data_IF_187907116584
#
_entry.id   IF_187907116584
#
_cell.length_a   1.000
_cell.length_b   1.000
_cell.length_c   1.000
_cell.angle_alpha   90.00
_cell.angle_beta   90.00
_cell.angle_gamma   90.00
#
_symmetry.space_group_name_H-M   'P 1'
#
loop_
_entity.id
_entity.type
_entity.pdbx_description
1 polymer ?
#
# COMPACT_ATOMS: atom_id res chain seq x y z
N UNK A 1 18.80 29.64 5.45
CA UNK A 1 17.21 29.16 5.34
C UNK A 1 17.32 27.89 6.48
N UNK A 2 16.67 28.00 7.16
CA UNK A 2 16.46 26.92 8.58
C UNK A 2 15.90 25.71 7.56
N UNK A 3 16.44 24.66 7.40
CA UNK A 3 15.61 23.03 7.39
C UNK A 3 15.32 22.36 7.79
N UNK A 4 13.89 22.36 8.01
CA UNK A 4 13.28 20.74 9.12
C UNK A 4 14.12 19.68 8.54
N UNK A 5 14.56 18.80 9.68
CA UNK A 5 15.30 17.14 9.49
C UNK A 5 14.49 16.85 10.18
N UNK A 6 13.95 15.27 10.11
CA UNK A 6 13.94 14.39 11.55
C UNK A 6 14.78 12.94 10.20
N UNK A 7 14.08 11.95 11.28
CA UNK A 7 14.80 11.00 11.01
C UNK A 7 14.39 9.60 10.84
N UNK A 8 14.03 8.79 10.36
CA UNK A 8 13.66 7.57 9.85
C UNK A 8 14.36 6.63 9.65
N UNK A 9 13.94 5.01 10.04
CA UNK A 9 14.85 4.03 9.55
C UNK A 9 13.83 3.51 8.52
N UNK A 10 12.93 3.78 7.90
CA UNK A 10 12.25 3.46 6.83
C UNK A 10 11.50 4.77 6.18
N UNK A 11 12.10 4.98 4.28
CA UNK A 11 11.18 5.49 3.91
C UNK A 11 10.54 5.32 2.84
N UNK A 12 9.15 5.49 2.50
CA UNK A 12 8.18 4.79 1.53
C UNK A 12 7.88 5.64 0.27
N UNK A 13 8.41 5.93 -0.78
CA UNK A 13 8.42 7.28 -1.57
C UNK A 13 6.72 6.39 -2.49
N UNK A 14 5.53 6.96 -2.07
CA UNK A 14 4.58 6.61 -2.67
C UNK A 14 3.51 5.74 -1.77
N UNK A 15 2.16 6.42 -2.08
CA UNK A 15 1.16 5.29 -1.06
C UNK A 15 0.53 4.33 -1.99
N UNK A 16 0.83 4.11 -3.36
CA UNK A 16 0.22 3.13 -3.98
C UNK A 16 0.21 1.64 -3.03
N UNK A 17 -0.66 0.65 -3.60
CA UNK A 17 -0.90 -0.74 -3.21
C UNK A 17 0.64 -1.11 -1.90
N UNK A 18 1.87 -1.06 -3.42
CA UNK A 18 2.99 -1.68 -2.93
C UNK A 18 3.60 -0.71 -1.54
N UNK A 19 3.10 0.60 -1.51
CA UNK A 19 3.82 1.73 -0.56
C UNK A 19 3.23 1.41 1.06
N UNK A 20 1.77 0.92 0.39
CA UNK A 20 1.46 1.01 1.64
C UNK A 20 1.42 -0.54 2.42
N UNK A 21 1.43 -2.06 1.66
CA UNK A 21 1.59 -2.87 2.38
C UNK A 21 3.56 -2.18 2.92
N UNK A 22 4.35 -2.09 1.83
CA UNK A 22 5.54 -1.94 2.47
C UNK A 22 5.81 -0.94 3.85
N UNK A 23 5.23 0.14 3.98
CA UNK A 23 4.97 1.03 4.83
C UNK A 23 4.41 0.27 6.48
N UNK A 24 3.04 -0.11 6.36
CA UNK A 24 2.96 -1.24 7.21
C UNK A 24 3.44 -2.10 7.85
N UNK A 25 3.92 -3.08 6.61
CA UNK A 25 5.13 -4.11 7.55
C UNK A 25 5.64 -3.80 7.82
N UNK A 26 6.96 -2.66 7.80
CA UNK A 26 8.34 -1.99 8.17
C UNK A 26 7.48 -1.10 9.77
N UNK A 27 6.82 -0.55 9.62
CA UNK A 27 5.97 0.00 11.11
C UNK A 27 5.59 -1.12 12.17
N UNK A 28 5.37 -2.03 11.93
CA UNK A 28 4.44 -2.97 12.16
C UNK A 28 5.57 -4.17 12.62
N UNK A 29 7.34 -3.98 12.01
CA UNK A 29 8.51 -4.75 12.89
C UNK A 29 9.08 -3.69 13.65
N UNK A 30 8.43 -3.03 13.72
CA UNK A 30 8.80 -1.91 15.27
C UNK A 30 9.82 -0.52 13.86
N UNK A 31 9.79 -0.48 13.40
CA UNK A 31 11.14 0.39 12.49
C UNK A 31 10.19 1.62 12.20
N UNK A 32 10.21 3.14 12.47
CA UNK A 32 9.94 4.25 12.77
C UNK A 32 9.76 4.42 10.98
N UNK A 33 8.58 4.88 10.79
CA UNK A 33 8.51 4.55 9.12
C UNK A 33 7.70 6.23 8.52
N UNK A 34 8.07 6.41 7.82
CA UNK A 34 7.33 7.66 7.12
C UNK A 34 7.38 7.12 5.54
N UNK A 35 5.68 7.26 5.23
CA UNK A 35 5.12 7.17 3.53
C UNK A 35 4.70 8.60 3.54
N UNK A 36 5.71 8.85 1.45
CA UNK A 36 5.39 10.09 1.49
C UNK A 36 4.15 10.09 0.42
N UNK A 37 3.55 10.82 -0.08
CA UNK A 37 2.71 10.69 -0.73
C UNK A 37 2.55 12.03 -1.64
N UNK A 38 2.16 12.48 -2.94
CA UNK A 38 2.04 14.21 -3.85
C UNK A 38 0.67 14.42 -3.41
N UNK A 39 -0.18 13.24 -2.66
CA UNK A 39 -1.72 13.70 -2.45
C UNK A 39 -2.42 12.37 -2.15
N UNK A 40 -2.70 12.56 -0.93
CA UNK A 40 -3.17 11.82 0.46
C UNK A 40 -4.72 11.20 0.32
N UNK A 41 -5.64 12.33 -0.65
CA UNK A 41 -6.79 11.36 -1.32
C UNK A 41 -6.56 10.78 -2.42
N UNK A 42 -5.07 10.29 -2.77
CA UNK A 42 -5.00 9.17 -3.67
C UNK A 42 -4.45 7.95 -3.38
N UNK A 43 -4.28 7.80 -1.79
CA UNK A 43 -4.00 6.38 -1.33
C UNK A 43 -4.41 5.69 -1.33
N UNK A 44 -3.91 4.39 -1.61
CA UNK A 44 -5.05 3.26 -2.61
C UNK A 44 -5.19 3.26 -3.74
N UNK A 45 -5.21 4.21 -4.14
CA UNK A 45 -6.09 4.51 -5.41
C UNK A 45 -6.18 3.43 -6.43
N UNK A 46 -7.18 3.19 -7.27
CA UNK A 46 -7.39 1.78 -8.12
C UNK A 46 -7.77 3.31 -9.62
N UNK A 47 -7.00 3.25 -10.25
CA UNK A 47 -7.68 4.41 -11.62
C UNK A 47 -7.84 3.66 -12.77
N UNK A 48 -7.78 2.00 -12.99
CA UNK A 48 -8.51 1.45 -13.97
C UNK A 48 -9.62 0.80 -13.17
N UNK A 49 -10.17 -0.51 -13.58
CA UNK A 49 -11.06 -1.24 -12.89
C UNK A 49 -10.76 -1.51 -11.22
N UNK A 50 -11.90 -0.90 -10.09
CA UNK A 50 -11.80 -1.03 -9.12
C UNK A 50 -11.92 -2.65 -8.12
N UNK A 51 -10.96 -3.79 -8.85
CA UNK A 51 -11.31 -5.32 -8.63
C UNK A 51 -9.67 -5.60 -7.94
N UNK A 52 -9.95 -6.70 -6.82
CA UNK A 52 -8.74 -7.12 -6.14
C UNK A 52 -8.77 -8.93 -6.50
N UNK A 53 -7.60 -9.36 -7.13
CA UNK A 53 -7.46 -10.45 -7.75
C UNK A 53 -7.86 -10.88 -9.14
N UNK A 54 -8.77 -11.60 -9.49
CA UNK A 54 -8.33 -12.30 -10.94
C UNK A 54 -7.30 -13.33 -11.27
N UNK A 55 -7.02 -14.25 -12.40
CA UNK A 55 -6.10 -14.92 -12.59
C UNK A 55 -4.89 -15.11 -12.78
N UNK A 56 -4.08 -13.52 -13.14
CA UNK A 56 -2.80 -13.13 -12.56
C UNK A 56 -2.44 -12.64 -11.57
N UNK A 57 -2.97 -12.15 -10.74
CA UNK A 57 -2.87 -11.13 -9.28
C UNK A 57 -3.47 -11.63 -7.96
N UNK A 58 -4.54 -13.47 -7.70
CA UNK A 58 -4.88 -13.35 -6.51
C UNK A 58 -4.28 -13.93 -5.87
N UNK A 59 -3.45 -14.95 -6.29
CA UNK A 59 -2.27 -15.49 -5.84
C UNK A 59 -1.47 -14.66 -5.08
N UNK A 60 -0.58 -13.76 -5.84
CA UNK A 60 -0.33 -12.50 -5.14
C UNK A 60 -0.89 -11.80 -3.82
N UNK A 61 -2.05 -11.65 -4.38
CA UNK A 61 -3.13 -11.03 -2.39
C UNK A 61 -2.87 -12.28 -1.81
N UNK A 62 -2.50 -13.04 -2.15
CA UNK A 62 -3.20 -14.69 -0.84
C UNK A 62 -1.50 -14.47 -0.37
N UNK A 63 -0.66 -14.63 -1.15
CA UNK A 63 0.84 -14.49 -0.82
C UNK A 63 1.03 -13.45 0.23
N UNK A 64 0.32 -12.37 0.04
CA UNK A 64 0.59 -10.97 0.58
C UNK A 64 0.24 -11.11 1.84
N UNK A 65 -1.38 -11.54 1.99
CA UNK A 65 -2.37 -11.74 3.09
C UNK A 65 -1.94 -12.73 3.95
N UNK A 66 -1.31 -13.93 3.74
CA UNK A 66 -0.43 -15.03 4.68
C UNK A 66 0.39 -14.11 5.48
N UNK A 67 1.64 -13.06 4.62
CA UNK A 67 2.67 -12.04 5.58
C UNK A 67 1.88 -11.42 6.46
N UNK A 68 0.53 -11.51 6.47
CA UNK A 68 0.13 -10.16 7.20
C UNK A 68 -0.26 -9.11 6.91
N UNK A 69 -0.70 -8.87 4.99
CA UNK A 69 -0.69 -8.04 4.47
C UNK A 69 -1.88 -7.02 4.54
N UNK A 70 -2.31 -6.06 4.32
CA UNK A 70 -4.04 -5.17 4.14
C UNK A 70 -4.13 -5.65 3.30
N UNK A 71 -3.84 -5.70 1.84
CA UNK A 71 -4.75 -5.88 0.53
C UNK A 71 -5.83 -6.49 0.85
N UNK A 72 -6.09 -7.76 1.25
CA UNK A 72 -6.59 -9.34 1.43
C UNK A 72 -7.96 -8.55 2.36
N UNK A 73 -7.44 -8.17 3.67
CA UNK A 73 -8.36 -7.70 4.73
C UNK A 73 -9.32 -6.86 3.99
N UNK A 74 -8.90 -5.60 3.54
CA UNK A 74 -9.61 -4.68 2.67
C UNK A 74 -10.15 -4.52 2.02
N UNK A 75 -10.02 -5.91 0.56
CA UNK A 75 -10.84 -6.50 -0.06
C UNK A 75 -11.76 -6.92 0.70
N UNK A 76 -11.36 -7.78 1.72
CA UNK A 76 -12.99 -8.42 2.02
C UNK A 76 -14.30 -7.79 2.46
N UNK A 77 -13.61 -6.59 3.14
CA UNK A 77 -14.37 -5.09 3.88
C UNK A 77 -14.45 -4.19 2.85
N UNK A 78 -14.00 -4.35 1.52
CA UNK A 78 -15.24 -3.03 0.58
C UNK A 78 -15.41 -3.55 -0.35
N UNK A 79 -15.35 -5.13 -0.59
CA UNK A 79 -16.35 -5.69 -1.75
C UNK A 79 -17.57 -5.42 -1.82
N UNK A 80 -17.77 -4.92 -3.25
CA UNK A 80 -19.22 -4.90 -3.45
C UNK A 80 -19.77 -6.86 -4.01
N UNK A 81 -18.84 -7.03 -4.72
CA UNK A 81 -18.83 -8.34 -5.59
C UNK A 81 -18.37 -9.28 -5.77
N UNK A 82 -17.81 -10.62 -5.07
CA UNK A 82 -17.18 -11.93 -5.31
C UNK A 82 -17.36 -12.22 -6.49
N UNK A 83 -16.40 -12.83 -7.32
CA UNK A 83 -17.01 -13.84 -8.46
C UNK A 83 -15.97 -15.04 -8.98
N UNK A 84 -15.94 -16.09 -8.92
CA UNK A 84 -15.04 -16.93 -9.49
C UNK A 84 -14.39 -16.92 -11.01
N UNK A 85 -13.47 -16.69 -11.74
CA UNK A 85 -13.55 -16.45 -12.65
C UNK A 85 -13.02 -17.81 -13.22
N UNK A 86 -13.03 -17.70 -14.65
CA UNK A 86 -12.77 -19.37 -15.38
C UNK A 86 -13.29 -20.91 -14.67
N UNK A 87 -14.40 -20.89 -14.68
CA UNK A 87 -15.40 -21.62 -14.57
C UNK A 87 -15.51 -23.13 -15.50
N UNK A 88 -15.47 -22.26 -16.25
CA UNK A 88 -15.33 -22.99 -17.68
C UNK A 88 -14.27 -24.42 -17.94
N UNK A 89 -13.21 -23.88 -17.37
CA UNK A 89 -11.71 -23.98 -17.54
C UNK A 89 -11.36 -24.71 -16.38
N UNK A 90 -10.12 -25.51 -16.74
CA UNK A 90 -9.68 -26.84 -15.81
C UNK A 90 -9.39 -25.71 -14.39
N UNK A 91 -9.06 -26.52 -12.84
CA UNK A 91 -9.31 -25.83 -11.57
C UNK A 91 -8.03 -25.24 -11.47
N UNK A 92 -6.86 -25.34 -12.32
CA UNK A 92 -5.13 -24.89 -12.39
C UNK A 92 -5.76 -23.58 -12.63
N UNK A 93 -7.06 -22.98 -13.36
CA UNK A 93 -7.10 -21.00 -13.61
C UNK A 93 -8.14 -20.68 -12.69
N UNK A 94 -8.48 -21.36 -11.69
CA UNK A 94 -10.00 -21.00 -11.12
C UNK A 94 -9.56 -19.64 -10.12
N UNK A 95 -10.02 -18.33 -10.52
CA UNK A 95 -9.48 -17.35 -9.68
C UNK A 95 -10.65 -16.40 -9.13
N UNK A 96 -10.68 -16.07 -7.34
CA UNK A 96 -11.31 -15.16 -7.31
C UNK A 96 -11.09 -13.67 -7.93
N UNK A 97 -12.02 -13.10 -7.84
CA UNK A 97 -11.91 -11.51 -8.16
C UNK A 97 -13.07 -10.75 -7.45
N UNK A 98 -12.41 -10.01 -6.32
CA UNK A 98 -13.44 -8.97 -5.99
C UNK A 98 -13.62 -7.24 -6.94
N UNK A 99 -14.73 -7.35 -7.32
CA UNK A 99 -15.16 -5.82 -7.41
C UNK A 99 -15.09 -4.89 -6.15
N UNK A 100 -14.71 -3.79 -6.21
CA UNK A 100 -14.06 -3.39 -5.07
C UNK A 100 -15.31 -2.28 -4.93
N UNK A 101 -15.54 -1.47 -4.03
CA UNK A 101 -15.83 0.17 -3.39
C UNK A 101 -14.68 0.94 -3.55
N UNK A 102 -14.20 1.82 -4.51
CA UNK A 102 -12.82 2.34 -5.06
C UNK A 102 -12.59 3.43 -3.62
N UNK A 103 -13.73 4.19 -3.41
CA UNK A 103 -13.92 5.58 -2.34
C UNK A 103 -13.63 4.78 -1.29
N UNK A 104 -14.34 3.83 -0.57
CA UNK A 104 -14.20 3.37 0.80
C UNK A 104 -13.23 2.32 0.73
N UNK A 105 -12.72 1.77 -0.32
CA UNK A 105 -11.51 0.92 -0.11
C UNK A 105 -10.08 1.86 0.08
N UNK A 106 -10.05 3.39 -0.62
CA UNK A 106 -9.05 4.30 -0.38
C UNK A 106 -9.03 4.82 0.49
N UNK A 107 -10.22 5.52 1.13
CA UNK A 107 -10.54 6.35 1.96
C UNK A 107 -9.61 5.19 3.65
N UNK A 108 -10.70 3.92 3.57
CA UNK A 108 -10.03 3.11 4.42
C UNK A 108 -8.50 2.64 4.75
N UNK A 109 -7.81 2.13 3.63
CA UNK A 109 -6.11 2.19 3.19
C UNK A 109 -5.85 3.46 4.24
N UNK A 110 -5.94 4.67 3.52
CA UNK A 110 -5.46 6.11 4.53
C UNK A 110 -5.66 5.45 5.86
N UNK A 111 -6.78 5.22 6.17
CA UNK A 111 -7.16 5.60 8.03
C UNK A 111 -6.15 4.44 8.18
N UNK A 112 -6.11 3.06 7.86
CA UNK A 112 -5.43 2.38 8.74
C UNK A 112 -3.78 2.68 8.57
N UNK A 113 -3.17 3.32 7.19
CA UNK A 113 -1.63 4.02 7.76
C UNK A 113 -2.05 4.99 8.94
N UNK A 114 -2.76 6.17 8.97
CA UNK A 114 -2.62 6.96 9.92
C UNK A 114 -2.87 6.50 11.34
N UNK A 115 -3.84 5.04 11.73
CA UNK A 115 -3.66 4.96 13.08
C UNK A 115 -2.49 3.54 13.20
N UNK A 116 -1.99 3.81 12.32
CA UNK A 116 -0.61 2.28 12.54
C UNK A 116 0.41 2.97 13.41
N UNK A 117 0.92 2.98 14.68
CA UNK A 117 1.97 2.89 15.24
C UNK A 117 3.15 2.65 14.69
N UNK A 118 4.32 3.81 14.80
CA UNK A 118 5.24 3.99 14.04
C UNK A 118 5.33 3.95 12.86
N UNK A 119 4.43 4.70 12.14
CA UNK A 119 4.19 5.30 10.76
C UNK A 119 3.51 6.53 10.66
N UNK A 120 4.54 7.50 9.93
CA UNK A 120 3.74 8.72 9.61
C UNK A 120 3.79 9.07 8.28
N UNK A 121 2.47 9.59 7.55
CA UNK A 121 2.15 9.61 6.30
C UNK A 121 2.36 11.25 6.37
N UNK A 122 3.04 11.07 5.26
CA UNK A 122 3.75 12.77 4.80
C UNK A 122 3.24 13.19 3.38
N UNK A 123 2.42 14.02 3.20
CA UNK A 123 2.03 14.81 1.66
C UNK A 123 3.29 15.46 1.39
N UNK A 124 4.05 15.40 0.85
CA UNK A 124 5.06 16.03 -0.04
C UNK A 124 5.44 15.04 -1.39
N UNK A 125 6.01 16.34 -2.28
CA UNK A 125 6.85 15.22 -3.36
C UNK A 125 8.46 15.03 -2.94
N UNK A 126 9.23 14.00 -2.99
CA UNK A 126 10.43 13.64 -3.02
C UNK A 126 11.03 14.63 -4.34
N UNK A 127 11.66 15.32 -4.25
CA UNK A 127 12.32 16.15 -5.61
C UNK A 127 14.12 15.69 -5.78
N UNK A 128 14.40 15.22 -4.74
CA UNK A 128 15.98 14.81 -4.30
C UNK A 128 16.45 13.48 -3.51
N UNK A 129 17.16 12.75 -4.22
CA UNK A 129 17.67 11.60 -2.98
C UNK A 129 19.15 10.94 -3.08
N UNK A 130 19.82 11.21 -2.15
CA UNK A 130 21.54 11.23 -1.99
C UNK A 130 21.25 10.54 -0.53
N UNK A 131 22.76 9.55 -1.06
CA UNK A 131 23.22 8.77 -0.61
C UNK A 131 24.47 9.74 0.11
N UNK A 132 24.59 9.43 1.39
CA UNK A 132 25.18 10.36 2.21
C UNK A 132 26.53 9.59 2.99
N UNK A 133 27.55 10.32 2.95
CA UNK A 133 29.26 9.51 3.53
C UNK A 133 28.76 8.74 4.24
N UNK A 134 28.20 9.07 5.45
CA UNK A 134 27.46 8.30 6.68
C UNK A 134 26.94 6.90 6.16
N UNK A 135 26.77 6.43 5.53
CA UNK A 135 25.86 5.88 4.57
C UNK A 135 24.34 5.56 4.71
N UNK A 136 23.52 7.01 5.46
CA UNK A 136 22.28 7.05 5.17
C UNK A 136 21.64 7.54 4.23
N UNK A 137 21.04 7.43 3.54
CA UNK A 137 20.07 8.24 2.20
C UNK A 137 19.42 9.83 3.37
N UNK A 138 19.09 10.64 2.10
CA UNK A 138 18.92 12.13 2.43
C UNK A 138 17.63 12.31 1.15
N UNK A 139 16.94 12.54 1.71
CA UNK A 139 15.31 12.92 0.76
C UNK A 139 15.35 14.13 1.14
N UNK A 140 14.59 15.11 -0.30
CA UNK A 140 14.67 16.44 -0.19
C UNK A 140 13.22 16.58 -0.42
N UNK A 141 12.12 17.26 -0.18
CA UNK A 141 10.75 17.39 0.30
C UNK A 141 10.60 18.91 -0.95
#
# INVERSE_FOLDING_TARGET
MEYFSESYDVAVIGAGHAGIEAGLAAARLGCKTAVFTINLDWIGNMPCNPSIGGTSKGHLVCEIDALGGEMGKAADKYSLQSRMLNLGKGPAVHSLRAQIDRREYSKGMKHTLELQENLDVRQAEIIDLRRCENGLWQLKT
#
